data_IF_475581136507
#
_entry.id   IF_475581136507
#
_cell.length_a   1.000
_cell.length_b   1.000
_cell.length_c   1.000
_cell.angle_alpha   90.00
_cell.angle_beta   90.00
_cell.angle_gamma   90.00
#
_symmetry.space_group_name_H-M   'P 1'
#
loop_
_entity.id
_entity.type
_entity.pdbx_description
1 polymer ?
#
# COMPACT_ATOMS: atom_id res chain seq x y z
N UNK A 1 12.51 10.32 -29.13
CA UNK A 1 12.88 9.01 -28.20
C UNK A 1 12.35 7.93 -28.62
N UNK A 2 12.35 6.99 -29.10
CA UNK A 2 11.19 5.62 -28.92
C UNK A 2 10.82 5.10 -27.65
N UNK A 3 9.62 4.94 -27.03
CA UNK A 3 9.07 4.28 -26.14
C UNK A 3 9.92 3.13 -25.56
N UNK A 4 10.24 2.13 -26.11
CA UNK A 4 11.18 0.98 -25.74
C UNK A 4 12.63 1.59 -25.41
N UNK A 5 12.91 2.34 -25.77
CA UNK A 5 14.61 2.37 -25.34
C UNK A 5 14.26 3.57 -24.09
N UNK A 6 13.26 4.12 -23.57
CA UNK A 6 12.92 5.21 -22.36
C UNK A 6 12.65 3.99 -21.52
N UNK A 7 11.68 3.06 -22.03
CA UNK A 7 11.54 2.03 -20.96
C UNK A 7 12.50 1.21 -20.12
N UNK A 8 13.26 0.97 -21.45
CA UNK A 8 14.58 0.19 -21.03
C UNK A 8 15.82 1.00 -20.07
N UNK A 9 15.64 1.87 -20.73
CA UNK A 9 16.27 3.05 -19.66
C UNK A 9 16.22 3.43 -18.16
N UNK A 10 14.83 3.38 -18.17
CA UNK A 10 14.24 3.55 -17.02
C UNK A 10 14.82 2.68 -16.27
N UNK A 11 14.49 1.33 -16.83
CA UNK A 11 14.35 -0.18 -15.70
C UNK A 11 16.18 -0.02 -15.30
N UNK A 12 17.25 0.51 -15.78
CA UNK A 12 18.36 0.85 -15.40
C UNK A 12 18.62 1.30 -13.65
N UNK A 13 17.79 2.13 -13.35
CA UNK A 13 17.94 3.02 -12.27
C UNK A 13 17.80 1.75 -11.10
N UNK A 14 18.49 2.52 -10.11
CA UNK A 14 18.17 2.09 -8.78
C UNK A 14 17.95 2.76 -7.74
N UNK A 15 16.71 2.56 -7.25
CA UNK A 15 16.02 3.72 -6.26
C UNK A 15 15.48 3.13 -4.71
N UNK A 16 15.79 4.22 -4.01
CA UNK A 16 15.21 3.76 -2.27
C UNK A 16 13.65 3.57 -2.78
N UNK A 17 12.61 2.74 -2.04
CA UNK A 17 11.41 2.81 -2.32
C UNK A 17 10.45 3.51 -0.52
N UNK A 18 9.88 4.29 -1.09
CA UNK A 18 9.24 4.73 0.35
C UNK A 18 7.60 4.43 0.30
N UNK A 19 7.17 3.89 1.51
CA UNK A 19 5.15 3.95 1.75
C UNK A 19 5.58 5.27 2.41
N UNK A 20 4.29 6.09 1.40
CA UNK A 20 4.17 7.92 1.71
C UNK A 20 2.66 7.10 2.29
N UNK A 21 2.24 8.11 3.57
CA UNK A 21 1.29 8.23 3.67
C UNK A 21 0.81 9.40 3.85
N UNK A 22 -0.46 9.11 3.72
CA UNK A 22 -1.69 10.93 3.88
C UNK A 22 -2.82 10.37 5.05
N UNK A 23 -3.65 12.05 5.47
CA UNK A 23 -4.64 11.83 6.19
C UNK A 23 -5.45 13.02 5.31
N UNK A 24 -6.41 12.81 4.48
CA UNK A 24 -6.93 13.83 3.47
C UNK A 24 -7.86 13.94 3.72
N UNK A 25 -9.13 14.09 3.31
CA UNK A 25 -10.58 14.09 3.34
C UNK A 25 -11.33 12.61 3.33
N UNK A 26 -10.44 11.94 2.50
CA UNK A 26 -10.83 10.37 2.36
C UNK A 26 -10.46 9.86 3.10
N UNK A 27 -9.86 9.85 4.10
CA UNK A 27 -8.93 9.21 5.40
C UNK A 27 -7.65 8.55 4.95
N UNK A 28 -7.10 8.03 5.99
CA UNK A 28 -5.75 7.88 5.77
C UNK A 28 -5.25 6.93 4.91
N UNK A 29 -4.14 6.82 4.26
CA UNK A 29 -4.20 6.13 2.86
C UNK A 29 -2.49 5.79 2.93
N UNK A 30 -1.98 4.67 2.02
CA UNK A 30 -0.62 4.90 1.82
C UNK A 30 -0.51 4.00 0.66
N UNK A 31 0.60 4.59 0.10
CA UNK A 31 1.30 5.11 -1.61
C UNK A 31 2.36 3.96 -1.44
N UNK A 32 3.19 3.15 -2.48
CA UNK A 32 4.47 2.99 -2.56
C UNK A 32 4.84 4.09 -3.77
N UNK A 33 5.85 4.58 -3.35
CA UNK A 33 6.77 5.70 -4.53
C UNK A 33 8.23 5.13 -4.32
N UNK A 34 8.34 4.45 -5.75
CA UNK A 34 9.85 4.45 -6.11
C UNK A 34 10.75 5.55 -5.80
N UNK A 35 10.58 6.79 -6.49
CA UNK A 35 11.25 7.69 -6.50
C UNK A 35 11.24 8.66 -5.05
N UNK A 36 11.68 8.24 -3.77
CA UNK A 36 11.86 8.71 -2.63
C UNK A 36 13.37 8.79 -2.04
N UNK A 37 13.47 10.06 -2.04
CA UNK A 37 14.95 9.95 -1.10
C UNK A 37 14.97 11.46 -0.63
N UNK A 38 16.25 11.68 -0.13
CA UNK A 38 16.76 12.95 0.48
C UNK A 38 16.99 13.47 -0.54
N UNK A 39 17.45 15.06 -0.08
CA UNK A 39 17.75 16.35 -1.47
C UNK A 39 18.15 17.52 -0.68
N UNK A 40 18.45 17.40 0.35
CA UNK A 40 18.90 18.08 1.64
C UNK A 40 19.68 17.79 3.22
N UNK A 41 20.18 18.62 3.91
CA UNK A 41 20.93 17.84 4.92
C UNK A 41 20.36 19.10 5.99
N UNK A 42 20.38 20.34 5.87
CA UNK A 42 19.88 21.42 6.38
C UNK A 42 19.39 22.88 5.70
N UNK A 43 17.96 22.76 5.61
CA UNK A 43 16.77 21.45 6.90
C UNK A 43 17.26 20.51 6.13
N UNK A 44 16.71 19.69 6.74
CA UNK A 44 16.27 17.95 6.25
C UNK A 44 15.29 18.07 5.44
N UNK A 45 15.50 17.67 4.01
CA UNK A 45 14.20 17.43 3.17
C UNK A 45 14.09 16.06 2.58
N UNK A 46 12.91 15.86 2.33
CA UNK A 46 13.32 14.46 1.71
C UNK A 46 12.12 14.79 0.45
N UNK A 47 12.27 14.45 -0.45
CA UNK A 47 11.35 14.73 -1.95
C UNK A 47 10.64 13.13 -2.34
N UNK A 48 9.24 13.41 -2.51
CA UNK A 48 8.69 11.95 -3.02
C UNK A 48 8.16 12.58 -4.60
N UNK A 49 8.29 11.89 -5.27
CA UNK A 49 7.85 12.28 -6.88
C UNK A 49 6.56 11.36 -7.33
N UNK A 50 5.48 11.77 -7.78
CA UNK A 50 4.20 11.23 -7.45
C UNK A 50 3.95 11.40 -9.23
N UNK A 51 3.24 10.98 -9.53
CA UNK A 51 2.17 11.40 -10.80
C UNK A 51 0.85 11.88 -10.68
N UNK A 52 0.66 12.49 -11.20
CA UNK A 52 -0.54 13.56 -11.09
C UNK A 52 -2.13 12.78 -11.11
N UNK A 53 -3.20 12.88 -10.40
CA UNK A 53 -3.93 12.07 -10.40
C UNK A 53 -4.38 10.94 -9.56
N UNK A 54 -3.28 10.65 -8.63
CA UNK A 54 -2.77 9.87 -7.89
C UNK A 54 -3.66 10.04 -6.66
N UNK A 55 -4.23 9.35 -5.66
CA UNK A 55 -5.25 9.72 -4.40
C UNK A 55 -3.90 10.70 -3.50
N UNK A 56 -2.77 9.99 -3.65
CA UNK A 56 -1.48 10.61 -2.35
C UNK A 56 -1.17 12.04 -2.77
N UNK A 57 -1.03 11.98 -4.13
CA UNK A 57 -1.18 13.28 -4.99
C UNK A 57 -1.67 13.98 -4.41
N UNK A 58 -3.34 14.35 -4.53
CA UNK A 58 -4.39 15.33 -4.03
C UNK A 58 -4.24 15.77 -2.06
N UNK A 59 -4.08 14.18 -1.33
CA UNK A 59 -4.30 14.35 -0.15
C UNK A 59 -2.62 15.09 0.17
N UNK A 60 -1.88 15.33 -0.65
CA UNK A 60 -0.45 16.05 0.17
C UNK A 60 -1.03 17.23 -0.58
N UNK A 61 -1.27 17.57 -1.68
CA UNK A 61 -2.00 19.23 -2.08
C UNK A 61 -3.10 19.69 -0.38
N UNK A 62 -3.94 18.72 -0.18
CA UNK A 62 -5.06 19.29 0.62
C UNK A 62 -4.28 19.24 1.87
N UNK A 63 -3.46 18.67 2.51
CA UNK A 63 -2.88 18.65 3.87
C UNK A 63 -1.82 19.34 4.21
N UNK A 64 -1.19 19.19 2.97
CA UNK A 64 0.08 20.15 2.80
C UNK A 64 0.98 18.77 3.61
N UNK A 65 0.79 18.27 3.91
CA UNK A 65 2.29 17.30 5.05
C UNK A 65 1.80 15.29 4.57
N UNK A 66 2.30 14.64 4.97
CA UNK A 66 2.91 13.40 4.29
C UNK A 66 3.90 12.64 5.15
N UNK A 67 3.37 11.66 5.75
CA UNK A 67 4.54 10.66 5.95
C UNK A 67 5.32 9.81 5.30
N UNK A 68 6.90 9.24 5.66
CA UNK A 68 7.93 8.70 4.71
C UNK A 68 8.22 7.50 5.67
N UNK A 69 8.01 6.15 5.37
CA UNK A 69 8.95 4.98 6.05
C UNK A 69 9.30 4.32 5.19
N UNK A 70 10.54 4.52 4.88
CA UNK A 70 11.44 3.87 4.09
C UNK A 70 11.56 2.20 4.87
N UNK A 71 11.09 1.61 3.95
CA UNK A 71 10.85 0.17 4.19
C UNK A 71 12.28 -0.71 3.88
N UNK A 72 12.07 -1.84 5.16
CA UNK A 72 13.03 -3.16 4.82
C UNK A 72 12.09 -4.51 4.22
N UNK A 73 12.84 -5.31 4.27
CA UNK A 73 12.43 -6.66 3.44
C UNK A 73 11.31 -7.23 3.75
N UNK A 74 11.23 -6.98 5.25
CA UNK A 74 9.96 -6.79 5.75
C UNK A 74 8.27 -6.65 5.46
N UNK A 75 8.81 -5.70 4.39
CA UNK A 75 7.69 -4.81 3.74
C UNK A 75 7.10 -5.15 2.23
N UNK A 76 7.95 -5.46 1.72
CA UNK A 76 8.42 -6.08 0.63
C UNK A 76 6.90 -6.47 -0.51
N UNK A 77 6.02 -7.15 0.23
CA UNK A 77 5.15 -7.59 0.04
C UNK A 77 4.04 -6.29 0.08
N UNK A 78 4.16 -5.79 0.89
CA UNK A 78 3.15 -4.50 1.39
C UNK A 78 3.63 -3.36 0.14
N UNK A 79 4.57 -2.79 -0.29
CA UNK A 79 5.43 -2.32 -1.47
C UNK A 79 4.26 -2.43 -2.53
N UNK A 80 4.37 -4.24 -3.05
CA UNK A 80 3.65 -3.94 -3.80
C UNK A 80 2.25 -3.85 -4.31
N UNK A 81 1.39 -4.36 -2.75
CA UNK A 81 -0.14 -3.92 -2.70
C UNK A 81 -0.35 -2.30 -2.46
N UNK A 82 0.95 -1.34 -1.97
CA UNK A 82 0.48 -0.39 -1.82
C UNK A 82 0.81 0.57 -3.32
N UNK A 83 1.30 -0.36 -4.48
CA UNK A 83 1.72 0.31 -5.71
C UNK A 83 0.82 0.03 -6.69
N UNK A 84 -0.09 -1.34 -6.20
CA UNK A 84 -1.13 -1.61 -7.16
C UNK A 84 -2.05 -1.09 -7.27
N UNK A 85 -2.52 -0.82 -6.00
CA UNK A 85 -4.00 0.19 -6.21
C UNK A 85 -4.27 1.66 -5.42
N UNK A 86 -4.97 2.04 -6.02
CA UNK A 86 -5.49 3.82 -5.56
C UNK A 86 -6.27 3.53 -4.53
N UNK A 87 -6.50 4.69 -3.62
CA UNK A 87 -7.34 4.89 -2.48
C UNK A 87 -8.44 5.55 -2.71
N UNK A 88 -8.65 5.66 -4.29
CA UNK A 88 -10.07 6.32 -4.71
C UNK A 88 -10.94 5.23 -4.84
N UNK A 89 -10.38 4.10 -4.75
CA UNK A 89 -10.90 2.34 -5.11
C UNK A 89 -10.84 1.18 -3.96
N UNK A 90 -9.74 1.59 -3.29
CA UNK A 90 -8.91 0.33 -2.27
C UNK A 90 -8.49 1.11 -0.57
N UNK A 91 -9.32 0.33 0.18
CA UNK A 91 -8.63 0.82 1.69
C UNK A 91 -7.95 0.47 1.64
N UNK A 92 -6.57 0.31 1.48
CA UNK A 92 -5.71 -0.19 1.77
C UNK A 92 -5.18 -0.74 3.07
N UNK A 93 -5.02 0.56 3.78
CA UNK A 93 -4.77 -0.21 5.43
C UNK A 93 -5.97 -0.59 5.89
N UNK A 94 -6.96 -1.22 5.67
CA UNK A 94 -7.62 -2.47 6.67
C UNK A 94 -6.90 -4.07 5.74
N UNK A 95 -5.85 -3.53 5.13
CA UNK A 95 -4.93 -5.32 5.27
C UNK A 95 -3.92 -5.11 6.51
N UNK A 96 -3.96 -6.23 6.26
CA UNK A 96 -3.17 -7.01 7.58
C UNK A 96 -1.97 -6.58 7.41
N UNK A 97 -1.24 -6.30 5.99
CA UNK A 97 0.18 -6.06 5.55
C UNK A 97 0.52 -4.60 5.77
N UNK A 98 -0.35 -3.73 6.16
CA UNK A 98 0.08 -2.57 7.33
C UNK A 98 -0.04 -2.20 8.83
N UNK A 99 1.17 -2.54 9.42
CA UNK A 99 0.83 -2.23 11.05
C UNK A 99 1.02 -0.62 10.93
N UNK A 100 0.69 0.25 11.39
CA UNK A 100 0.49 1.19 11.65
C UNK A 100 1.15 2.25 12.70
N UNK A 101 1.59 2.64 13.14
CA UNK A 101 2.01 4.07 14.50
C UNK A 101 1.18 5.34 14.37
N UNK A 102 0.54 6.29 15.59
CA UNK A 102 0.61 7.48 14.82
C UNK A 102 1.99 8.26 15.05
N UNK A 103 1.78 9.64 14.58
CA UNK A 103 2.67 11.01 13.97
C UNK A 103 2.25 10.99 15.53
N UNK A 104 3.77 12.25 15.59
CA UNK A 104 3.87 13.08 16.67
C UNK A 104 3.55 14.60 16.24
N UNK A 105 3.85 15.02 14.92
CA UNK A 105 3.68 16.62 14.13
C UNK A 105 2.78 16.45 12.97
N UNK A 106 2.37 15.22 12.10
CA UNK A 106 1.39 15.45 11.34
C UNK A 106 0.25 14.34 11.85
N UNK A 107 -0.84 14.64 10.89
CA UNK A 107 -1.54 13.67 10.94
C UNK A 107 -1.66 12.21 10.27
N UNK A 108 -0.96 11.97 8.93
CA UNK A 108 -0.71 11.20 8.55
C UNK A 108 -0.12 10.09 9.52
N UNK A 109 -0.52 8.75 9.68
CA UNK A 109 -0.32 7.57 10.28
C UNK A 109 1.66 7.02 9.63
N UNK A 110 2.28 6.93 10.34
CA UNK A 110 3.98 5.78 9.97
C UNK A 110 3.42 4.39 9.85
N UNK A 111 4.36 4.06 9.29
CA UNK A 111 4.41 2.43 9.36
C UNK A 111 5.32 1.85 9.97
N UNK A 112 4.79 1.29 10.46
CA UNK A 112 5.69 0.60 11.97
C UNK A 112 6.73 -0.84 11.32
N UNK A 113 7.90 -0.34 12.19
CA UNK A 113 9.18 -1.33 11.76
C UNK A 113 10.19 -0.69 10.54
N UNK A 114 9.48 -0.45 9.91
CA UNK A 114 10.45 0.42 8.90
C UNK A 114 11.86 0.65 9.12
N UNK A 115 12.92 1.08 8.33
CA UNK A 115 14.18 1.31 8.56
C UNK A 115 14.12 2.64 9.08
N UNK A 116 13.38 3.97 8.57
CA UNK A 116 13.40 5.14 8.82
C UNK A 116 11.72 5.37 8.79
N UNK A 117 11.34 6.17 9.69
CA UNK A 117 9.84 7.28 9.90
C UNK A 117 10.40 8.82 9.77
N UNK A 118 9.55 9.34 8.68
CA UNK A 118 9.98 10.86 8.80
C UNK A 118 8.39 11.50 8.80
N UNK A 119 8.40 11.95 9.67
CA UNK A 119 6.87 13.28 9.24
C UNK A 119 7.26 14.15 8.36
N UNK A 120 6.10 14.82 7.59
CA UNK A 120 7.32 15.86 6.47
C UNK A 120 5.86 16.53 6.39
N UNK A 121 6.25 18.68 6.41
CA UNK A 121 5.74 19.59 5.90
C UNK A 121 5.90 20.02 4.76
N UNK A 122 4.85 19.64 3.73
CA UNK A 122 5.58 20.37 2.17
C UNK A 122 5.65 21.66 2.21
N UNK A 123 6.92 21.89 1.75
CA UNK A 123 7.51 22.98 1.61
C UNK A 123 7.95 23.60 0.23
N UNK A 124 7.62 22.79 -1.36
CA UNK A 124 7.88 22.78 -1.90
C UNK A 124 7.20 21.88 -2.94
N UNK A 125 6.61 21.84 -3.95
CA UNK A 125 6.01 21.53 -5.07
C UNK A 125 6.52 21.51 -6.86
N UNK A 126 7.12 20.72 -7.11
CA UNK A 126 7.84 21.25 -8.60
C UNK A 126 7.59 19.97 -9.51
N UNK A 127 7.21 20.74 -10.95
CA UNK A 127 6.53 20.20 -11.38
C UNK A 127 7.41 19.47 -12.28
N UNK A 128 7.65 17.99 -12.64
CA UNK A 128 8.64 17.20 -13.64
C UNK A 128 8.47 16.62 -14.16
N UNK A 129 7.76 17.16 -15.88
CA UNK A 129 6.89 16.42 -16.90
C UNK A 129 5.74 15.91 -16.73
N UNK A 130 5.76 14.22 -16.75
CA UNK A 130 4.56 13.81 -16.26
C UNK A 130 4.09 13.68 -14.93
N UNK A 131 5.12 13.83 -13.84
CA UNK A 131 5.28 13.57 -12.51
C UNK A 131 5.47 15.20 -11.31
N UNK A 132 5.21 15.18 -10.46
CA UNK A 132 5.27 16.02 -9.43
C UNK A 132 6.39 16.10 -8.34
N UNK A 133 6.95 16.86 -8.33
CA UNK A 133 8.22 16.00 -6.61
C UNK A 133 7.65 17.35 -5.94
N UNK A 134 6.81 16.53 -4.84
CA UNK A 134 6.64 17.19 -3.81
C UNK A 134 7.99 17.01 -2.33
N UNK A 135 8.36 17.96 -2.00
CA UNK A 135 9.75 18.67 -1.06
C UNK A 135 9.01 18.69 0.18
N UNK A 136 9.41 17.66 1.24
CA UNK A 136 9.12 17.94 2.24
C UNK A 136 10.25 18.57 3.64
N UNK A 137 9.94 19.26 4.22
CA UNK A 137 11.08 19.32 5.45
C UNK A 137 10.41 18.40 6.81
N UNK A 138 11.57 17.70 7.23
CA UNK A 138 11.22 16.74 8.37
C UNK A 138 10.97 17.10 9.65
N UNK A 139 10.18 17.50 9.80
CA UNK A 139 9.69 17.72 11.39
C UNK A 139 9.94 16.83 12.28
N UNK A 140 10.05 15.52 12.09
CA UNK A 140 10.32 14.95 13.10
C UNK A 140 10.72 13.38 12.83
N UNK A 141 12.03 12.50 13.34
CA UNK A 141 12.48 11.34 12.36
C UNK A 141 12.82 10.57 13.38
N UNK A 142 12.18 9.15 13.01
CA UNK A 142 12.79 7.87 13.81
C UNK A 142 13.75 7.12 12.57
N UNK A 143 15.06 6.35 13.39
CA UNK A 143 15.54 5.56 12.25
C UNK A 143 16.06 4.37 13.35
N UNK A 144 15.69 3.27 12.65
CA UNK A 144 16.23 1.95 13.26
C UNK A 144 17.79 1.67 12.67
N UNK A 145 18.64 1.84 12.97
CA UNK A 145 20.01 1.72 12.64
C UNK A 145 20.25 -0.35 12.45
N UNK A 146 19.45 -1.34 12.83
CA UNK A 146 19.74 -2.39 13.25
C UNK A 146 18.89 -3.01 11.32
N UNK A 147 18.14 -2.89 11.01
CA UNK A 147 17.44 -2.64 9.58
C UNK A 147 18.03 -2.21 8.67
N UNK A 148 17.90 -2.33 7.24
CA UNK A 148 18.43 -2.34 6.39
C UNK A 148 17.13 -2.03 5.14
N UNK A 149 17.30 -1.04 4.28
CA UNK A 149 16.73 -0.76 3.12
C UNK A 149 16.31 -1.50 2.11
N UNK A 150 15.00 -1.73 1.31
CA UNK A 150 14.86 -2.35 0.09
C UNK A 150 15.62 -1.23 -0.97
N UNK A 151 16.16 -1.56 -2.16
CA UNK A 151 16.62 -1.28 -3.24
C UNK A 151 15.77 -1.80 -3.92
N UNK A 152 15.05 -1.05 -4.97
CA UNK A 152 14.67 -1.64 -6.28
C UNK A 152 15.43 -1.28 -7.48
N UNK A 153 15.33 -2.61 -8.11
CA UNK A 153 16.15 -2.44 -9.45
C UNK A 153 15.72 -3.78 -10.05
N UNK A 154 14.59 -3.48 -11.11
CA UNK A 154 13.90 -4.52 -11.65
C UNK A 154 13.34 -5.46 -11.13
N UNK A 155 12.95 -5.24 -9.72
CA UNK A 155 12.28 -5.78 -8.47
C UNK A 155 13.13 -5.53 -7.41
N UNK A 156 12.55 -5.79 -6.24
CA UNK A 156 13.06 -5.52 -4.97
C UNK A 156 14.97 -6.06 -4.49
N UNK A 157 15.28 -5.40 -4.33
CA UNK A 157 16.25 -6.58 -3.79
C UNK A 157 17.10 -5.86 -2.31
N UNK A 158 17.84 -6.52 -1.76
CA UNK A 158 18.85 -6.59 -0.50
C UNK A 158 19.83 -5.71 -1.39
N UNK A 159 20.34 -4.68 -0.40
CA UNK A 159 21.97 -4.51 -0.71
C UNK A 159 22.88 -5.94 -1.10
N UNK A 160 23.05 -6.34 -2.41
CA UNK A 160 23.61 -7.19 -2.74
C UNK A 160 22.88 -8.78 -3.11
N UNK A 161 21.61 -8.80 -2.79
CA UNK A 161 21.12 -10.12 -3.42
C UNK A 161 19.22 -9.32 -3.55
N UNK A 162 18.96 -10.74 -4.36
CA UNK A 162 17.13 -10.28 -5.31
C UNK A 162 16.31 -11.09 -3.52
N UNK A 163 15.20 -10.31 -3.32
CA UNK A 163 14.98 -10.18 -2.03
C UNK A 163 13.50 -11.24 -3.14
N UNK A 164 13.52 -12.06 -2.37
CA UNK A 164 12.32 -13.22 -2.75
C UNK A 164 10.79 -12.94 -1.85
N UNK A 165 9.93 -12.92 -2.82
CA UNK A 165 8.50 -12.80 -1.88
C UNK A 165 8.25 -13.64 -1.63
N UNK A 166 7.44 -13.99 -0.40
CA UNK A 166 6.91 -14.95 0.36
C UNK A 166 5.68 -15.42 -0.82
N UNK A 167 4.86 -16.62 -0.91
CA UNK A 167 3.81 -17.20 -1.25
C UNK A 167 2.70 -17.25 -0.80
N UNK A 168 2.09 -15.33 -0.98
CA UNK A 168 0.96 -15.22 -0.27
C UNK A 168 -0.08 -14.75 -1.07
N UNK A 169 -0.92 -14.17 -0.46
CA UNK A 169 -2.03 -13.05 -1.12
C UNK A 169 -2.13 -11.87 -0.20
N UNK A 170 -1.68 -10.52 -0.79
CA UNK A 170 -1.57 -9.53 -0.08
C UNK A 170 -3.34 -8.98 -0.33
N UNK A 171 -4.29 -8.89 0.79
CA UNK A 171 -5.96 -8.50 0.87
C UNK A 171 -6.31 -7.18 1.29
N UNK A 172 -7.30 -6.58 0.66
CA UNK A 172 -7.94 -5.00 1.52
C UNK A 172 -9.65 -5.46 1.13
N UNK A 173 -9.98 -4.71 2.01
CA UNK A 173 -11.45 -4.40 2.04
C UNK A 173 -11.94 -2.99 2.15
N UNK A 174 -13.05 -2.71 1.16
CA UNK A 174 -13.34 -1.34 0.69
C UNK A 174 -15.24 -1.57 0.97
N UNK A 175 -15.32 -0.54 1.55
CA UNK A 175 -15.00 -0.09 2.93
C UNK A 175 -14.33 -0.80 4.05
N UNK A 176 -13.87 -0.33 4.49
CA UNK A 176 -13.37 -1.29 5.72
C UNK A 176 -14.42 -1.75 6.70
N UNK A 177 -15.64 -0.53 6.80
CA UNK A 177 -16.91 -0.60 7.91
C UNK A 177 -17.65 -0.58 6.77
N UNK A 178 -19.04 -1.15 6.91
CA UNK A 178 -20.08 -1.12 6.01
C UNK A 178 -21.53 -1.58 6.82
N UNK A 179 -22.04 -0.99 6.44
CA UNK A 179 -23.77 -1.20 7.50
C UNK A 179 -24.27 -2.69 6.35
N UNK A 180 -24.97 -3.53 7.08
CA UNK A 180 -25.86 -4.79 6.62
C UNK A 180 -26.61 -4.23 5.14
N UNK A 181 -26.81 -5.34 4.53
CA UNK A 181 -26.99 -5.24 3.10
C UNK A 181 -25.92 -4.20 2.14
N UNK A 182 -24.96 -3.55 2.44
CA UNK A 182 -23.91 -2.90 1.68
C UNK A 182 -23.07 -3.76 0.96
N UNK A 183 -22.55 -3.36 -0.22
CA UNK A 183 -21.77 -3.93 -0.57
C UNK A 183 -20.02 -3.55 -0.40
N UNK A 184 -19.31 -4.54 -0.39
CA UNK A 184 -17.69 -4.47 0.17
C UNK A 184 -16.94 -4.71 -1.34
N UNK A 185 -15.58 -4.11 -1.30
CA UNK A 185 -15.20 -4.84 -2.77
C UNK A 185 -13.77 -5.37 -1.71
N UNK A 186 -13.10 -6.50 -2.31
CA UNK A 186 -12.05 -7.17 -1.64
C UNK A 186 -11.31 -6.77 -3.09
N UNK A 187 -9.72 -6.32 -3.18
CA UNK A 187 -9.04 -6.41 -3.81
C UNK A 187 -7.89 -6.71 -3.14
N UNK A 188 -6.99 -7.74 -3.87
CA UNK A 188 -5.90 -8.74 -3.81
C UNK A 188 -4.90 -8.85 -4.74
N UNK A 189 -3.76 -9.15 -4.24
CA UNK A 189 -2.28 -9.48 -5.19
C UNK A 189 -1.54 -9.92 -4.89
N UNK A 190 -1.64 -11.30 -6.03
CA UNK A 190 -0.82 -12.35 -5.41
C UNK A 190 1.08 -12.08 -5.16
N UNK A 191 1.54 -12.68 -4.83
CA UNK A 191 2.98 -12.44 -4.83
C UNK A 191 3.43 -13.46 -6.01
N UNK A 192 2.57 -14.17 -6.42
CA UNK A 192 3.22 -15.02 -7.73
C UNK A 192 2.54 -15.02 -8.37
N UNK A 193 2.56 -15.46 -9.60
CA UNK A 193 1.42 -15.31 -11.32
C UNK A 193 0.54 -16.44 -11.01
N UNK A 194 -0.72 -16.57 -10.73
CA UNK A 194 -1.50 -17.81 -10.83
C UNK A 194 -1.59 -18.26 -11.77
N UNK A 195 -2.32 -19.53 -12.50
CA UNK A 195 -2.75 -19.74 -13.65
C UNK A 195 -3.99 -19.16 -14.05
N UNK A 196 -3.87 -18.66 -15.31
CA UNK A 196 -5.11 -18.59 -15.56
C UNK A 196 -6.65 -19.18 -15.71
N UNK A 197 -7.45 -19.09 -14.90
CA UNK A 197 -8.88 -19.84 -14.34
C UNK A 197 -8.83 -20.54 -13.19
N UNK A 198 -7.79 -20.45 -12.40
CA UNK A 198 -7.47 -20.88 -10.97
C UNK A 198 -8.44 -19.83 -10.14
N UNK A 199 -8.84 -20.90 -9.18
CA UNK A 199 -10.21 -20.04 -8.44
C UNK A 199 -9.79 -19.32 -7.11
N UNK A 200 -9.87 -18.23 -6.84
CA UNK A 200 -9.50 -17.60 -5.52
C UNK A 200 -10.85 -17.79 -4.85
N UNK A 201 -10.95 -18.19 -3.37
CA UNK A 201 -11.63 -18.09 -2.38
C UNK A 201 -11.34 -17.38 -1.30
N UNK A 202 -12.68 -16.15 -1.49
CA UNK A 202 -13.19 -15.18 -0.38
C UNK A 202 -13.95 -15.69 0.66
N UNK A 203 -13.40 -15.27 1.94
CA UNK A 203 -14.73 -15.19 3.01
C UNK A 203 -14.59 -14.31 3.78
N UNK A 204 -15.29 -14.01 4.49
CA UNK A 204 -15.95 -13.43 5.77
C UNK A 204 -16.43 -13.84 6.69
N UNK A 205 -15.76 -13.81 7.80
CA UNK A 205 -15.84 -14.44 9.18
C UNK A 205 -15.64 -13.93 10.36
N UNK A 206 -16.42 -14.12 11.02
CA UNK A 206 -16.53 -13.59 12.39
C UNK A 206 -15.65 -14.02 13.52
N UNK A 207 -15.15 -13.34 14.52
CA UNK A 207 -14.53 -13.67 15.76
C UNK A 207 -14.90 -15.31 16.14
N UNK A 208 -16.19 -15.39 16.15
CA UNK A 208 -16.97 -16.37 16.89
C UNK A 208 -16.59 -18.01 15.64
N UNK A 209 -16.14 -17.52 14.37
CA UNK A 209 -15.67 -18.80 13.45
C UNK A 209 -16.94 -18.77 12.31
N UNK A 210 -18.01 -17.79 12.84
CA UNK A 210 -19.16 -18.24 12.07
C UNK A 210 -18.61 -17.58 10.34
N UNK A 211 -18.35 -18.06 9.52
CA UNK A 211 -18.84 -17.36 7.88
C UNK A 211 -20.10 -16.91 7.91
N UNK A 212 -20.18 -15.86 6.75
CA UNK A 212 -21.40 -14.65 6.60
C UNK A 212 -21.01 -14.24 5.23
N UNK A 213 -20.11 -14.15 4.29
CA UNK A 213 -19.73 -14.46 2.98
C UNK A 213 -18.97 -15.26 2.52
N UNK A 214 -18.93 -16.06 1.29
CA UNK A 214 -18.55 -16.69 0.62
C UNK A 214 -18.20 -16.17 -1.19
N UNK A 215 -17.52 -16.14 -1.57
CA UNK A 215 -17.20 -15.45 -2.98
C UNK A 215 -15.94 -16.19 -3.82
N UNK A 216 -16.16 -16.04 -4.76
CA UNK A 216 -15.10 -17.05 -5.58
C UNK A 216 -14.75 -15.94 -7.08
N UNK A 217 -13.30 -15.82 -7.34
CA UNK A 217 -12.79 -14.97 -8.14
C UNK A 217 -12.23 -16.22 -8.98
N UNK A 218 -11.92 -16.12 -10.26
CA UNK A 218 -11.50 -16.59 -11.27
C UNK A 218 -10.15 -15.67 -11.94
N UNK A 219 -8.76 -16.54 -11.71
CA UNK A 219 -7.77 -15.52 -12.05
C UNK A 219 -7.49 -15.29 -13.87
N UNK A 220 -7.20 -14.39 -14.43
CA UNK A 220 -6.73 -13.98 -15.64
C UNK A 220 -4.96 -14.70 -15.96
N UNK A 221 -4.68 -15.08 -15.27
CA UNK A 221 -3.37 -15.43 -14.97
C UNK A 221 -2.61 -13.97 -14.80
N UNK A 222 -3.30 -12.86 -13.79
CA UNK A 222 -2.54 -11.36 -14.00
C UNK A 222 -2.34 -11.82 -12.32
N UNK A 223 -1.59 -10.59 -11.78
CA UNK A 223 -1.64 -10.77 -9.97
C UNK A 223 -2.37 -10.19 -9.51
N UNK A 224 -2.91 -9.58 -9.64
CA UNK A 224 -4.57 -8.66 -9.13
C UNK A 224 -5.95 -9.80 -9.47
N UNK A 225 -6.61 -9.41 -8.20
CA UNK A 225 -7.86 -9.43 -8.60
C UNK A 225 -8.84 -9.05 -7.83
N UNK A 226 -10.01 -8.54 -8.08
CA UNK A 226 -11.15 -8.17 -7.52
C UNK A 226 -12.56 -8.46 -7.13
N UNK A 227 -13.34 -7.86 -6.11
CA UNK A 227 -13.97 -8.93 -6.20
C UNK A 227 -15.47 -8.32 -5.35
N UNK A 228 -16.66 -7.98 -5.89
CA UNK A 228 -17.39 -7.07 -4.80
C UNK A 228 -18.71 -7.78 -4.30
N UNK A 229 -19.16 -7.76 -3.19
CA UNK A 229 -20.01 -8.88 -2.33
C UNK A 229 -20.75 -8.09 -1.32
N UNK A 230 -22.41 -8.16 -1.60
CA UNK A 230 -23.43 -7.65 -0.49
C UNK A 230 -22.79 -8.35 0.77
N UNK A 231 -22.62 -7.53 2.13
CA UNK A 231 -23.47 -8.33 3.28
C UNK A 231 -24.16 -8.41 3.53
N UNK A 232 -25.10 -9.82 4.06
CA UNK A 232 -26.44 -9.88 4.32
C UNK A 232 -26.67 -9.08 5.47
N UNK A 233 -28.41 -9.02 4.97
CA UNK A 233 -29.31 -7.98 5.79
C UNK A 233 -29.21 -8.62 7.51
N UNK A 234 -29.22 -9.68 7.41
CA UNK A 234 -28.63 -10.14 9.02
C UNK A 234 -27.62 -10.63 9.46
N UNK A 235 -26.76 -10.09 8.71
CA UNK A 235 -25.46 -10.09 9.47
C UNK A 235 -25.07 -9.54 10.96
N UNK A 236 -24.70 -9.85 12.33
CA UNK A 236 -24.63 -9.11 13.18
C UNK A 236 -23.95 -8.48 13.43
N UNK A 237 -23.87 -7.29 13.75
CA UNK A 237 -22.72 -6.30 13.89
C UNK A 237 -21.65 -6.94 14.66
N UNK A 238 -20.05 -6.23 14.35
CA UNK A 238 -18.88 -6.52 14.72
C UNK A 238 -17.87 -6.51 14.13
N UNK A 239 -16.72 -7.36 14.75
CA UNK A 239 -15.82 -7.50 13.90
C UNK A 239 -15.80 -8.94 13.12
N UNK A 240 -14.97 -8.78 11.77
CA UNK A 240 -14.65 -9.80 11.13
C UNK A 240 -13.32 -9.92 10.24
N UNK A 241 -13.30 -11.09 9.84
CA UNK A 241 -12.08 -11.15 9.11
C UNK A 241 -11.81 -11.67 7.68
N UNK A 242 -11.93 -10.89 6.68
CA UNK A 242 -11.62 -11.39 5.44
C UNK A 242 -10.51 -12.35 4.96
N UNK A 243 -10.82 -13.16 4.39
CA UNK A 243 -9.82 -14.13 3.77
C UNK A 243 -10.16 -14.87 2.53
N UNK A 244 -8.55 -14.44 1.97
CA UNK A 244 -8.32 -14.96 0.33
C UNK A 244 -7.79 -16.39 0.11
N UNK A 245 -7.78 -16.96 -0.68
CA UNK A 245 -6.99 -18.20 -0.52
C UNK A 245 -7.06 -18.93 -1.64
N UNK A 246 -5.66 -18.74 -2.74
CA UNK A 246 -5.70 -19.83 -3.35
C UNK A 246 -4.35 -21.10 -2.84
N UNK A 247 -4.60 -22.38 -3.04
CA UNK A 247 -3.96 -23.30 -2.86
C UNK A 247 -3.60 -23.36 -1.69
N UNK A 248 -2.33 -22.96 -0.68
CA UNK A 248 -1.99 -22.67 0.43
C UNK A 248 -1.09 -21.04 0.72
N UNK A 249 -1.87 -20.32 -0.50
CA UNK A 249 -1.41 -18.82 -0.25
C UNK A 249 -2.59 -18.44 0.51
N UNK A 250 -2.60 -17.20 1.26
CA UNK A 250 -4.00 -16.84 1.88
C UNK A 250 -3.25 -15.12 2.09
N UNK A 251 -4.64 -14.24 2.12
CA UNK A 251 -4.26 -13.32 2.88
C UNK A 251 -5.98 -13.04 3.30
N UNK A 252 -5.38 -11.74 4.87
CA UNK A 252 -6.25 -11.14 5.27
C UNK A 252 -6.68 -9.87 5.19
N UNK A 253 -7.80 -9.73 5.59
CA UNK A 253 -8.19 -7.82 5.82
C UNK A 253 -9.33 -7.91 6.82
N UNK A 254 -9.44 -6.75 7.45
CA UNK A 254 -10.38 -6.12 8.70
C UNK A 254 -11.42 -5.56 7.73
N UNK A 255 -12.63 -6.17 8.68
CA UNK A 255 -13.71 -5.57 8.31
C UNK A 255 -14.83 -5.46 9.39
N UNK A 256 -15.39 -4.11 9.44
CA UNK A 256 -16.38 -4.46 10.53
C UNK A 256 -18.07 -4.72 9.77
N UNK A 257 -18.54 -4.48 10.55
CA UNK A 257 -20.54 -4.43 10.34
C UNK A 257 -20.94 -3.69 11.03
N UNK A 258 -21.37 -2.78 10.86
CA UNK A 258 -22.04 -1.32 11.30
C UNK A 258 -23.97 -2.17 12.04
#
# INVERSE_FOLDING_TARGET
>A
MDAATVEEAYRLFTTTVGLITTNGSRGPNVMSAEWTFNVSYEPFLIAVVLEAGEATFDAIRETKEFGVSLISEEHVTAMGFAGHFTHHDTDKLSSDLFETQPAKKIRAPLIKDAVLTAECRLVQEVPTGDHVTFVGEVVELSVDPSKRPVVLHRGPHRLGSRIERPVTIALAVTPMAAARGREVTFAGEFTFRPAAGDTVHVSVTGLDGREIVRATVRTDGGTIFQTTVRIPDDAPAGRYEAIARLGDASGRARLEIL
#
